data_IF_262846102397
#
_entry.id   IF_262846102397
#
_cell.length_a   1.000
_cell.length_b   1.000
_cell.length_c   1.000
_cell.angle_alpha   90.00
_cell.angle_beta   90.00
_cell.angle_gamma   90.00
#
_symmetry.space_group_name_H-M   'P 1'
#
loop_
_entity.id
_entity.type
_entity.pdbx_description
1 polymer ?
#
# COMPACT_ATOMS: atom_id res chain seq x y z
N UNK A 1 -24.33 6.71 -17.15
CA UNK A 1 -22.47 6.73 -17.33
C UNK A 1 -22.27 6.26 -16.04
N UNK A 2 -21.57 5.04 -15.86
CA UNK A 2 -20.99 4.60 -14.57
C UNK A 2 -19.83 5.59 -14.24
N UNK A 3 -19.56 5.85 -12.87
CA UNK A 3 -18.06 6.47 -12.98
C UNK A 3 -17.23 5.33 -12.37
N UNK A 4 -16.37 5.96 -12.32
CA UNK A 4 -15.02 4.88 -12.00
C UNK A 4 -15.26 5.22 -10.33
N UNK A 5 -15.65 4.27 -9.60
CA UNK A 5 -15.70 4.28 -8.12
C UNK A 5 -14.61 3.45 -7.71
N UNK A 6 -13.34 4.25 -6.92
CA UNK A 6 -12.45 4.01 -6.08
C UNK A 6 -12.91 3.61 -4.62
N UNK A 7 -11.92 2.86 -3.78
CA UNK A 7 -11.65 2.61 -3.05
C UNK A 7 -10.49 2.63 -2.24
N UNK A 8 -10.45 3.12 -1.14
CA UNK A 8 -9.37 3.50 -0.34
C UNK A 8 -8.70 2.61 1.34
N UNK A 9 -8.07 1.85 0.98
CA UNK A 9 -7.33 1.28 1.78
C UNK A 9 -6.72 2.16 3.08
N UNK A 10 -6.56 1.90 4.06
CA UNK A 10 -5.30 2.31 4.98
C UNK A 10 -5.18 1.24 5.73
N UNK A 11 -3.64 1.35 6.08
CA UNK A 11 -2.97 -0.05 5.92
C UNK A 11 -1.73 0.83 7.01
N UNK A 12 -1.18 -0.09 7.59
CA UNK A 12 -0.38 0.02 9.26
C UNK A 12 0.42 -1.04 8.68
N UNK A 13 2.01 -0.50 8.79
CA UNK A 13 3.04 -0.87 8.14
C UNK A 13 3.71 -1.53 9.06
N UNK A 14 3.99 -2.47 9.80
CA UNK A 14 4.77 -3.52 10.76
C UNK A 14 6.12 -3.06 10.41
N UNK A 15 7.46 -2.52 10.69
CA UNK A 15 9.13 -3.04 11.03
C UNK A 15 9.22 -4.20 11.36
N UNK A 16 10.18 -4.81 11.47
CA UNK A 16 10.37 -5.73 12.32
C UNK A 16 11.14 -5.34 13.35
N UNK A 17 11.05 -5.62 15.05
CA UNK A 17 11.95 -4.39 15.93
C UNK A 17 12.63 -5.43 16.18
N UNK A 18 13.40 -6.72 15.36
CA UNK A 18 14.57 -7.49 15.80
C UNK A 18 15.61 -6.42 15.16
N UNK A 19 15.76 -6.06 14.24
CA UNK A 19 16.91 -4.67 13.82
C UNK A 19 16.42 -3.83 14.61
N UNK A 20 17.53 -4.02 15.34
CA UNK A 20 17.61 -2.57 15.86
C UNK A 20 17.70 -1.17 15.46
N UNK A 21 16.86 -0.36 15.36
CA UNK A 21 16.76 0.73 14.62
C UNK A 21 18.30 1.37 14.99
N UNK A 22 19.12 0.93 13.97
CA UNK A 22 20.72 2.06 13.99
C UNK A 22 19.97 3.25 13.41
N UNK A 23 20.84 4.22 14.05
CA UNK A 23 20.62 5.55 13.41
C UNK A 23 20.64 5.93 12.43
N UNK A 24 21.25 5.05 11.20
CA UNK A 24 21.70 5.37 9.87
C UNK A 24 21.16 4.42 9.29
N UNK A 25 19.93 3.70 9.26
CA UNK A 25 19.31 2.99 8.03
C UNK A 25 17.55 3.85 7.72
N UNK A 26 17.93 5.05 6.93
CA UNK A 26 17.13 5.70 5.88
C UNK A 26 16.08 4.95 4.80
N UNK A 27 15.60 3.79 5.40
CA UNK A 27 14.64 3.42 4.62
C UNK A 27 13.38 4.48 4.88
N UNK A 28 13.52 5.28 4.12
CA UNK A 28 12.26 6.42 4.08
C UNK A 28 11.43 5.54 3.61
N UNK A 29 10.01 5.27 4.77
CA UNK A 29 8.85 4.59 4.23
C UNK A 29 8.29 5.84 3.10
N UNK A 30 8.70 6.16 2.12
CA UNK A 30 8.08 7.28 1.32
C UNK A 30 7.10 6.80 0.55
N UNK A 31 6.15 7.31 0.21
CA UNK A 31 5.43 7.40 -0.94
C UNK A 31 5.63 6.42 -2.22
N UNK A 32 7.08 6.88 -2.87
CA UNK A 32 7.38 6.31 -3.87
C UNK A 32 7.81 4.89 -3.45
N UNK A 33 8.67 4.54 -2.53
CA UNK A 33 9.25 3.24 -1.88
C UNK A 33 8.21 2.34 -1.97
N UNK A 34 7.18 2.68 -1.26
CA UNK A 34 5.45 1.76 -1.12
C UNK A 34 5.16 1.80 -2.31
N UNK A 35 5.09 2.65 -3.23
CA UNK A 35 4.17 2.44 -4.72
C UNK A 35 5.39 1.56 -5.67
N UNK A 36 6.34 1.75 -5.51
CA UNK A 36 7.09 0.43 -6.54
C UNK A 36 6.91 -0.28 -5.90
N UNK A 37 7.30 -1.26 -4.76
CA UNK A 37 7.01 -2.56 -3.96
C UNK A 37 6.07 -2.99 -3.88
N UNK A 38 4.75 -2.37 -4.16
CA UNK A 38 3.47 -2.88 -4.37
C UNK A 38 2.98 -3.22 -5.50
N UNK A 39 3.65 -2.18 -6.54
CA UNK A 39 3.91 -2.81 -7.93
C UNK A 39 4.38 -3.48 -8.53
N UNK A 40 5.45 -3.84 -7.61
CA UNK A 40 6.45 -4.81 -8.24
C UNK A 40 5.91 -6.13 -7.71
N UNK A 41 5.09 -6.07 -6.38
CA UNK A 41 4.42 -7.45 -6.24
C UNK A 41 3.68 -7.78 -6.75
N UNK A 42 2.72 -6.98 -7.38
CA UNK A 42 1.37 -7.29 -8.50
C UNK A 42 2.05 -7.24 -9.55
N UNK A 43 3.05 -7.10 -9.73
CA UNK A 43 3.37 -7.76 -11.40
C UNK A 43 4.30 -8.86 -10.98
N UNK A 44 4.83 -9.78 -9.85
CA UNK A 44 5.04 -10.66 -9.95
C UNK A 44 4.27 -11.75 -9.83
N UNK A 45 3.19 -11.10 -9.27
CA UNK A 45 1.99 -12.14 -8.65
C UNK A 45 0.64 -12.58 -9.55
N UNK A 46 0.78 -11.29 -10.33
CA UNK A 46 -0.58 -10.95 -11.41
C UNK A 46 0.10 -10.80 -12.54
N UNK A 47 1.42 -10.45 -12.81
CA UNK A 47 1.38 -10.36 -14.11
C UNK A 47 1.33 -9.05 -14.96
N UNK A 48 2.11 -8.97 -16.26
CA UNK A 48 1.88 -7.48 -16.81
C UNK A 48 0.13 -7.22 -17.01
N UNK A 49 -0.87 -8.41 -16.94
CA UNK A 49 -2.16 -7.86 -17.30
C UNK A 49 -2.72 -7.26 -16.21
N UNK A 50 -2.41 -7.91 -14.71
CA UNK A 50 -2.68 -7.43 -13.25
C UNK A 50 -2.01 -6.22 -13.08
N UNK A 51 -0.71 -5.50 -13.93
CA UNK A 51 -0.29 -4.26 -13.14
C UNK A 51 -1.33 -2.98 -14.23
N UNK A 52 -1.42 -3.55 -15.21
CA UNK A 52 -1.95 -2.70 -16.24
C UNK A 52 -3.14 -2.31 -15.82
N UNK A 53 -4.35 -3.43 -15.54
CA UNK A 53 -5.72 -3.05 -14.84
C UNK A 53 -5.32 -2.21 -13.82
N UNK A 54 -4.67 -2.95 -12.79
CA UNK A 54 -4.33 -1.89 -11.67
C UNK A 54 -3.86 -0.27 -11.48
N UNK A 55 -2.82 -0.15 -12.80
CA UNK A 55 -2.32 1.22 -12.99
C UNK A 55 -2.84 2.22 -12.73
N UNK A 56 -4.08 2.12 -13.80
CA UNK A 56 -4.86 3.85 -13.66
C UNK A 56 -5.36 4.42 -12.38
N UNK A 57 -5.38 3.17 -11.53
CA UNK A 57 -6.87 3.36 -10.52
C UNK A 57 -5.42 3.76 -9.01
N UNK A 58 -4.51 2.57 -9.00
CA UNK A 58 -3.54 2.59 -7.99
C UNK A 58 -2.75 3.48 -8.03
N UNK A 59 -2.45 4.28 -6.69
CA UNK A 59 -2.36 5.50 -6.07
C UNK A 59 -2.23 5.34 -4.96
N UNK A 60 -0.39 4.82 -3.66
CA UNK A 60 -0.82 5.76 -2.56
C UNK A 60 -0.86 7.23 -2.29
N UNK A 61 -1.59 7.66 -1.65
CA UNK A 61 -2.16 8.71 -1.20
C UNK A 61 -1.09 9.46 -0.26
N UNK A 62 -1.21 8.89 0.69
CA UNK A 62 -0.68 9.32 1.66
C UNK A 62 0.36 8.22 2.29
N UNK A 63 1.46 8.71 3.09
CA UNK A 63 2.13 7.75 4.11
C UNK A 63 3.15 8.70 5.21
N UNK A 64 2.69 8.22 6.50
CA UNK A 64 3.35 8.44 7.87
C UNK A 64 4.11 7.62 8.23
N UNK A 65 5.71 8.12 7.78
CA UNK A 65 6.78 7.06 8.50
C UNK A 65 6.68 7.29 9.73
N UNK A 66 6.35 7.76 10.98
CA UNK A 66 6.61 8.01 12.47
C UNK A 66 5.01 7.12 13.21
N UNK A 67 3.88 7.21 12.12
CA UNK A 67 2.81 6.52 12.52
C UNK A 67 3.28 5.05 12.10
N UNK A 68 3.80 4.74 11.11
CA UNK A 68 3.81 3.96 10.17
C UNK A 68 2.05 3.62 9.16
N UNK A 69 1.40 4.32 9.04
CA UNK A 69 0.26 4.54 7.82
C UNK A 69 0.76 4.90 6.66
N UNK A 70 -0.19 3.80 6.14
CA UNK A 70 -0.28 4.42 4.47
C UNK A 70 -1.52 4.55 4.24
N UNK A 71 -2.15 5.09 3.11
CA UNK A 71 -3.37 5.31 2.54
C UNK A 71 -3.04 5.07 1.09
N UNK A 72 -3.96 4.23 0.55
CA UNK A 72 -3.71 3.38 -0.35
C UNK A 72 -4.78 3.81 -1.52
N UNK A 73 -5.21 4.10 -2.73
CA UNK A 73 -6.24 4.63 -3.61
C UNK A 73 -6.20 2.92 -4.55
N UNK A 74 -7.26 2.19 -4.66
CA UNK A 74 -7.24 1.20 -5.89
C UNK A 74 -8.94 1.65 -6.34
N UNK A 75 -9.29 0.56 -7.64
CA UNK A 75 -10.72 0.41 -7.99
C UNK A 75 -11.46 -0.36 -7.60
N UNK A 76 -12.74 -0.40 -7.59
CA UNK A 76 -13.52 -0.99 -6.97
C UNK A 76 -13.40 -2.47 -7.51
N UNK A 77 -13.14 -2.86 -8.45
CA UNK A 77 -13.04 -4.07 -9.25
C UNK A 77 -11.84 -4.65 -8.56
N UNK A 78 -10.61 -4.32 -8.66
CA UNK A 78 -8.84 -4.23 -8.73
C UNK A 78 -8.75 -4.56 -7.58
N UNK A 79 -9.27 -3.76 -6.14
CA UNK A 79 -8.53 -3.58 -4.39
C UNK A 79 -8.51 -5.17 -4.25
N UNK A 80 -9.57 -6.03 -4.38
CA UNK A 80 -8.83 -7.29 -4.04
C UNK A 80 -7.47 -8.03 -4.31
N UNK A 81 -7.07 -7.77 -5.72
CA UNK A 81 -5.59 -8.39 -6.24
C UNK A 81 -5.04 -6.99 -5.57
N UNK A 82 -4.75 -5.88 -5.98
CA UNK A 82 -3.99 -4.70 -4.76
C UNK A 82 -3.71 -5.51 -3.38
N UNK A 83 -5.16 -5.73 -3.32
CA UNK A 83 -4.93 -6.42 -1.67
C UNK A 83 -3.90 -7.65 -1.45
N UNK A 84 -4.14 -8.52 -1.98
CA UNK A 84 -3.47 -9.58 -2.06
C UNK A 84 -1.63 -9.22 -2.59
N UNK A 85 -1.81 -8.29 -3.43
CA UNK A 85 -0.29 -8.11 -3.51
C UNK A 85 0.47 -7.56 -2.66
N UNK A 86 0.08 -6.64 -2.02
CA UNK A 86 0.41 -6.47 -0.54
C UNK A 86 0.81 -6.88 0.67
N UNK A 87 -0.27 -8.10 1.15
CA UNK A 87 -0.12 -8.98 1.46
C UNK A 87 0.82 -9.93 1.68
N UNK A 88 1.43 -10.01 0.31
CA UNK A 88 2.58 -10.63 0.16
C UNK A 88 3.88 -9.73 -0.17
N UNK A 89 4.01 -8.85 0.07
CA UNK A 89 5.37 -7.85 0.46
C UNK A 89 5.72 -8.48 1.66
N UNK A 90 7.08 -8.93 1.29
CA UNK A 90 7.72 -9.27 2.78
C UNK A 90 9.30 -8.21 2.61
N UNK A 91 9.29 -7.72 1.78
CA UNK A 91 10.57 -6.70 2.01
C UNK A 91 10.25 -5.36 1.43
N UNK A 92 10.82 -4.02 2.00
CA UNK A 92 10.66 -3.08 1.37
C UNK A 92 12.48 -2.63 1.65
N UNK A 93 12.71 -2.77 0.17
CA UNK A 93 14.48 -2.83 0.09
C UNK A 93 15.02 -3.53 1.14
N UNK A 94 16.13 -3.50 1.82
CA UNK A 94 16.46 -4.50 2.72
C UNK A 94 15.94 -4.57 4.10
N UNK A 95 14.70 -4.41 4.39
CA UNK A 95 14.06 -4.46 5.54
C UNK A 95 12.58 -5.31 5.47
N UNK A 96 12.49 -6.29 6.47
CA UNK A 96 11.50 -6.94 6.13
C UNK A 96 10.15 -6.18 6.44
N UNK A 97 9.15 -5.90 5.86
CA UNK A 97 7.85 -5.09 6.47
C UNK A 97 6.86 -6.25 6.29
N UNK A 98 5.88 -5.64 7.19
CA UNK A 98 4.43 -6.69 7.39
C UNK A 98 3.40 -5.61 6.85
N UNK A 99 2.11 -5.84 6.39
CA UNK A 99 1.68 -4.64 5.66
C UNK A 99 -0.12 -5.21 6.37
N UNK A 100 -0.52 -4.58 7.28
CA UNK A 100 -1.86 -4.92 8.17
C UNK A 100 -3.11 -3.79 7.39
N UNK A 101 -3.66 -4.79 7.48
CA UNK A 101 -5.44 -3.82 6.79
C UNK A 101 -5.94 -3.44 7.71
N UNK A 102 -6.01 -2.21 8.55
CA UNK A 102 -7.05 -1.36 8.95
C UNK A 102 -8.05 -1.27 8.73
N UNK A 103 -8.55 -0.67 7.64
CA UNK A 103 -10.30 0.11 7.38
C UNK A 103 -9.87 -0.07 5.41
N UNK A 104 -11.18 -0.45 5.33
CA UNK A 104 -11.19 0.31 3.60
C UNK A 104 -12.68 0.97 3.55
N UNK A 105 -12.40 1.79 2.91
CA UNK A 105 -13.87 3.32 3.17
C UNK A 105 -13.67 3.10 1.04
N UNK A 106 -15.05 3.83 0.85
CA UNK A 106 -15.21 3.93 -0.57
C UNK A 106 -15.20 5.15 -0.58
N UNK A 107 -15.08 6.07 -0.02
CA UNK A 107 -14.87 7.29 -0.18
C UNK A 107 -13.88 8.44 0.84
N UNK A 108 -12.97 9.18 0.34
CA UNK A 108 -11.72 9.57 1.03
C UNK A 108 -12.04 10.64 2.24
N UNK A 109 -13.31 10.62 2.07
CA UNK A 109 -13.72 11.77 3.62
C UNK A 109 -14.14 10.85 4.58
N UNK A 110 -14.65 9.62 4.49
CA UNK A 110 -14.37 8.25 5.42
C UNK A 110 -13.51 8.30 6.20
N UNK A 111 -12.31 8.35 5.40
CA UNK A 111 -10.60 8.27 5.77
C UNK A 111 -10.52 9.09 6.60
N UNK A 112 -10.94 10.15 6.64
CA UNK A 112 -10.54 10.92 8.02
C UNK A 112 -11.21 11.36 9.04
N UNK A 113 -12.60 10.69 9.06
CA UNK A 113 -13.40 11.02 9.88
C UNK A 113 -13.65 9.67 11.38
N UNK A 114 -12.36 8.69 10.84
CA UNK A 114 -12.03 7.72 11.80
C UNK A 114 -10.55 7.70 12.39
N UNK A 115 -9.75 8.75 11.63
CA UNK A 115 -7.88 8.93 12.59
C UNK A 115 -8.55 10.22 13.52
#
# INVERSE_FOLDING_TARGET
MVGFKNRYMVMEVFLDPNRELGVDDPIILTQFNVSKVIRDSILVNFEECGLASSLGSFQVKYVNPIAKLCIIRASREEHQKVWAAITLVTSVGNCLVLFNLLDLFGESNECRAGC
#
